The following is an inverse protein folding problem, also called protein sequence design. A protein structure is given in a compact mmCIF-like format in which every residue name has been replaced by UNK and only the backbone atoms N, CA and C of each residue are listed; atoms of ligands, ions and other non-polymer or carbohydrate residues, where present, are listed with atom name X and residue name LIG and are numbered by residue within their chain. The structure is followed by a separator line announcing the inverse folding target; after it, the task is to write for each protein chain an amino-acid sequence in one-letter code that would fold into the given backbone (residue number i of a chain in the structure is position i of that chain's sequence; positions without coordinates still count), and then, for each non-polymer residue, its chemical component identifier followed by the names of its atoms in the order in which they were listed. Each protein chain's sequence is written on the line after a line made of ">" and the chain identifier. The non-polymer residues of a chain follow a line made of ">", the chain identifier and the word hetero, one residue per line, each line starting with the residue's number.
data_IF_964666423337
#
_entry.id   IF_964666423337
#
_cell.length_a   1.000
_cell.length_b   1.000
_cell.length_c   1.000
_cell.angle_alpha   90.00
_cell.angle_beta   90.00
_cell.angle_gamma   90.00
#
_symmetry.space_group_name_H-M   'P 1'
#
loop_
_entity.id
_entity.type
_entity.pdbx_description
1 polymer ?
#
# COMPACT_ATOMS: atom_id res chain seq x y z
N UNK A 1 0.20 12.50 -16.70
CA UNK A 1 1.49 13.10 -16.50
C UNK A 1 1.97 12.83 -17.88
N UNK A 2 1.94 14.76 -17.74
CA UNK A 2 3.01 15.37 -19.11
C UNK A 2 4.07 15.42 -18.70
N UNK A 3 5.53 14.99 -19.19
CA UNK A 3 6.27 15.28 -19.16
C UNK A 3 6.86 16.22 -19.79
N UNK A 4 6.53 18.09 -19.64
CA UNK A 4 7.05 18.94 -20.47
C UNK A 4 8.42 19.42 -21.02
N UNK A 5 9.21 18.65 -20.76
CA UNK A 5 10.21 18.59 -21.22
C UNK A 5 11.25 17.47 -20.74
N UNK A 6 11.83 16.50 -22.24
CA UNK A 6 12.85 15.72 -22.05
C UNK A 6 14.02 16.33 -21.29
N UNK A 7 14.60 16.21 -20.64
CA UNK A 7 15.64 16.63 -20.21
C UNK A 7 17.16 16.41 -21.42
N UNK A 8 17.31 17.73 -21.69
CA UNK A 8 18.91 16.98 -22.70
C UNK A 8 20.40 16.96 -22.20
N UNK A 9 20.12 15.56 -21.77
CA UNK A 9 21.53 14.91 -21.54
C UNK A 9 21.39 13.21 -21.45
N UNK A 10 21.96 12.56 -20.86
CA UNK A 10 22.00 11.21 -21.23
C UNK A 10 21.16 11.51 -20.12
N UNK A 11 19.69 10.46 -20.18
CA UNK A 11 18.62 10.62 -19.29
C UNK A 11 19.01 9.25 -18.52
N UNK A 12 19.31 9.07 -17.03
CA UNK A 12 20.18 8.38 -16.17
C UNK A 12 18.95 8.19 -15.22
N UNK A 13 18.47 6.54 -15.33
CA UNK A 13 17.44 6.08 -14.70
C UNK A 13 17.38 6.43 -13.28
N UNK A 14 16.86 7.08 -12.62
CA UNK A 14 17.27 7.31 -10.80
C UNK A 14 16.85 5.57 -10.46
N UNK A 15 15.87 4.58 -10.67
CA UNK A 15 16.32 3.30 -10.35
C UNK A 15 17.19 2.17 -10.95
N UNK A 16 18.30 2.67 -11.79
CA UNK A 16 19.62 2.07 -12.29
C UNK A 16 20.73 2.78 -11.49
N UNK A 17 20.52 3.35 -10.61
CA UNK A 17 21.66 4.29 -10.28
C UNK A 17 22.13 3.97 -8.84
N UNK A 18 23.44 3.85 -7.93
CA UNK A 18 23.82 3.52 -6.82
C UNK A 18 22.82 5.00 -6.06
N UNK A 19 22.29 4.56 -4.92
CA UNK A 19 21.61 5.23 -4.01
C UNK A 19 22.72 6.34 -3.30
N UNK A 20 23.86 5.62 -3.03
CA UNK A 20 25.01 6.49 -2.38
C UNK A 20 25.64 7.54 -3.02
N UNK A 21 25.99 7.53 -4.44
CA UNK A 21 26.88 8.26 -5.18
C UNK A 21 26.63 8.67 -6.65
N UNK A 22 24.93 8.09 -7.19
CA UNK A 22 24.27 8.47 -8.06
C UNK A 22 25.19 7.91 -9.35
N UNK A 23 25.58 6.95 -9.40
CA UNK A 23 26.59 6.35 -10.42
C UNK A 23 25.95 5.04 -10.92
N UNK A 24 25.81 4.98 -12.43
CA UNK A 24 25.45 3.69 -13.14
C UNK A 24 26.31 2.68 -13.25
N UNK A 25 27.73 2.17 -12.56
CA UNK A 25 28.59 1.31 -12.75
C UNK A 25 28.10 -0.43 -12.31
N UNK A 26 28.74 -1.72 -12.82
CA UNK A 26 28.43 -2.71 -13.63
C UNK A 26 28.45 -3.55 -12.06
N UNK A 27 28.58 -2.69 -10.80
CA UNK A 27 28.61 -3.82 -9.46
C UNK A 27 27.68 -3.06 -8.64
N UNK A 28 26.70 -2.86 -8.83
CA UNK A 28 25.12 -2.53 -8.36
C UNK A 28 24.29 -3.45 -8.21
N UNK A 29 24.65 -4.28 -6.58
CA UNK A 29 23.46 -4.84 -5.82
C UNK A 29 21.97 -4.09 -5.71
N UNK A 30 21.37 -4.90 -5.38
CA UNK A 30 19.69 -4.58 -5.31
C UNK A 30 19.48 -4.82 -3.56
N UNK A 31 18.80 -3.62 -3.24
CA UNK A 31 18.43 -4.08 -1.47
C UNK A 31 17.27 -4.73 -1.74
N UNK A 32 16.85 -5.45 -0.92
CA UNK A 32 15.53 -6.45 -0.96
C UNK A 32 14.93 -6.39 -0.16
N UNK A 33 14.98 -4.78 0.59
CA UNK A 33 13.41 -4.17 1.34
C UNK A 33 12.75 -3.56 -0.10
N UNK A 34 13.59 -2.54 -0.28
CA UNK A 34 13.16 -1.01 -1.14
C UNK A 34 13.60 -1.10 -2.73
N UNK A 35 14.33 -2.65 -3.11
CA UNK A 35 14.65 -2.46 -4.73
C UNK A 35 15.97 -1.55 -5.27
N UNK A 36 16.10 -0.57 -4.72
CA UNK A 36 17.22 0.20 -4.59
C UNK A 36 18.37 -0.25 -4.99
N UNK A 37 19.00 0.25 -6.29
CA UNK A 37 20.57 -0.06 -6.30
C UNK A 37 21.56 0.60 -5.73
N UNK A 38 22.66 -0.40 -5.27
CA UNK A 38 23.68 0.03 -4.47
C UNK A 38 25.35 -0.37 -4.27
N UNK A 39 26.29 0.41 -4.67
CA UNK A 39 27.59 -0.09 -4.59
C UNK A 39 27.68 -0.67 -2.85
N UNK A 40 28.48 -1.80 -2.93
CA UNK A 40 28.53 -2.65 -1.38
C UNK A 40 29.62 -1.18 -0.97
N UNK A 41 30.91 -0.94 -1.60
CA UNK A 41 31.80 -0.26 -1.40
C UNK A 41 31.40 1.44 -0.68
N UNK A 42 30.18 1.84 -1.45
CA UNK A 42 29.75 3.12 -1.08
C UNK A 42 28.60 2.74 0.29
N UNK A 43 28.23 1.19 0.93
CA UNK A 43 27.83 0.93 1.86
C UNK A 43 28.87 1.17 3.19
N UNK A 44 30.18 0.39 3.26
CA UNK A 44 31.45 0.03 3.84
C UNK A 44 31.55 1.63 4.01
N UNK A 45 31.86 2.72 2.93
CA UNK A 45 31.91 3.73 2.95
C UNK A 45 31.38 4.90 3.44
N UNK A 46 29.91 4.77 3.42
CA UNK A 46 29.40 5.46 4.60
C UNK A 46 29.55 5.32 6.09
N UNK A 47 30.48 4.23 7.12
CA UNK A 47 30.38 3.86 8.06
C UNK A 47 29.27 3.23 8.98
N UNK A 48 28.23 2.77 8.08
CA UNK A 48 27.15 2.39 8.84
C UNK A 48 27.41 0.52 8.88
N UNK A 49 28.79 -0.23 8.41
CA UNK A 49 28.68 -1.61 8.70
C UNK A 49 29.76 -2.02 9.62
N UNK A 50 30.32 -3.03 9.72
CA UNK A 50 31.31 -3.73 10.51
C UNK A 50 31.81 -4.76 9.51
N UNK A 51 32.99 -4.60 9.17
CA UNK A 51 34.00 -5.38 7.90
C UNK A 51 33.76 -6.93 8.14
N UNK A 52 33.30 -7.56 9.27
CA UNK A 52 32.82 -8.90 9.38
C UNK A 52 31.97 -9.25 9.48
N UNK A 53 30.92 -8.91 8.95
CA UNK A 53 29.35 -9.44 8.40
C UNK A 53 30.20 -10.35 6.76
N UNK A 54 30.64 -11.09 6.97
CA UNK A 54 31.16 -11.42 5.84
C UNK A 54 29.95 -12.92 5.59
N UNK A 55 29.07 -12.04 4.76
CA UNK A 55 28.22 -12.82 4.36
C UNK A 55 26.72 -11.54 3.79
N UNK A 56 26.45 -11.69 2.69
CA UNK A 56 25.08 -11.33 2.10
C UNK A 56 24.67 -9.57 2.87
N UNK A 57 25.16 -8.56 2.89
CA UNK A 57 24.67 -7.48 3.70
C UNK A 57 23.76 -6.75 1.95
N UNK A 58 22.45 -7.58 2.28
CA UNK A 58 21.15 -7.41 1.72
C UNK A 58 20.51 -5.93 1.39
N UNK A 59 20.68 -5.37 2.47
CA UNK A 59 20.15 -3.96 2.53
C UNK A 59 21.16 -3.26 2.04
N UNK A 60 20.51 -1.82 1.84
CA UNK A 60 21.20 -0.40 1.20
C UNK A 60 21.95 0.50 2.35
N UNK A 61 21.22 0.30 3.73
CA UNK A 61 21.62 1.11 4.78
C UNK A 61 20.76 0.39 6.07
N UNK A 62 21.39 0.79 7.14
CA UNK A 62 20.76 0.07 8.16
C UNK A 62 19.10 0.27 8.68
N UNK A 63 18.39 1.42 8.20
CA UNK A 63 17.11 1.40 8.72
C UNK A 63 16.09 0.12 7.47
N UNK A 64 16.99 0.11 6.00
CA UNK A 64 16.44 -0.87 5.24
C UNK A 64 16.24 -2.27 6.11
N UNK A 65 17.54 -2.81 6.38
CA UNK A 65 18.16 -3.62 7.72
C UNK A 65 16.85 -3.82 8.55
N UNK A 66 16.67 -2.61 9.40
CA UNK A 66 15.64 -2.80 10.37
C UNK A 66 13.87 -3.39 10.29
N UNK A 67 14.01 -2.27 8.89
CA UNK A 67 12.63 -2.44 8.21
C UNK A 67 12.44 -3.96 7.80
N UNK A 68 13.64 -4.40 7.27
CA UNK A 68 13.64 -6.26 6.83
C UNK A 68 12.97 -6.87 7.58
N UNK A 69 14.34 -7.03 8.66
CA UNK A 69 14.00 -7.88 10.13
C UNK A 69 12.63 -8.03 10.59
N UNK A 70 12.16 -6.70 10.97
CA UNK A 70 10.92 -6.61 11.47
C UNK A 70 9.74 -7.27 10.88
N UNK A 71 9.63 -6.71 9.39
CA UNK A 71 9.13 -7.43 8.41
C UNK A 71 8.87 -8.75 8.46
N UNK A 72 10.26 -9.53 8.50
CA UNK A 72 10.63 -11.18 8.28
C UNK A 72 9.71 -12.01 9.46
N UNK A 73 10.13 -10.82 11.21
CA UNK A 73 9.50 -11.45 11.83
C UNK A 73 8.12 -11.48 11.93
N UNK A 74 7.14 -10.76 11.41
CA UNK A 74 5.87 -10.73 10.97
C UNK A 74 5.04 -11.80 10.52
N UNK A 75 5.59 -12.47 9.00
CA UNK A 75 5.68 -13.28 8.47
C UNK A 75 4.92 -14.58 8.57
N UNK A 76 4.02 -14.78 8.65
CA UNK A 76 2.77 -16.32 9.11
C UNK A 76 2.60 -16.00 10.35
N UNK A 77 3.20 -15.02 11.38
CA UNK A 77 2.44 -14.85 12.73
C UNK A 77 1.32 -14.19 12.76
N UNK A 78 0.43 -14.93 13.36
CA UNK A 78 -1.17 -15.41 13.91
C UNK A 78 -0.95 -13.88 15.17
N UNK A 79 -1.83 -12.94 15.03
CA UNK A 79 -1.65 -11.17 16.16
C UNK A 79 -2.86 -11.32 16.53
N UNK A 80 -3.37 -11.39 17.46
CA UNK A 80 -4.82 -11.47 18.44
C UNK A 80 -5.15 -9.94 18.01
N UNK A 81 -6.47 -9.73 17.70
CA UNK A 81 -7.24 -8.28 18.22
C UNK A 81 -8.49 -8.80 19.23
N UNK A 82 -9.23 -7.55 19.51
CA UNK A 82 -10.37 -7.36 19.97
C UNK A 82 -11.34 -7.98 19.45
N UNK A 83 -12.25 -8.76 20.05
CA UNK A 83 -13.31 -9.12 19.66
C UNK A 83 -13.55 -10.34 18.90
N UNK A 84 -12.41 -11.23 19.06
CA UNK A 84 -11.90 -12.42 18.34
C UNK A 84 -11.48 -12.30 16.84
N UNK A 85 -11.11 -11.11 16.49
CA UNK A 85 -10.54 -11.24 15.40
C UNK A 85 -8.91 -11.36 15.52
N UNK A 86 -8.29 -11.47 14.27
CA UNK A 86 -6.60 -11.52 14.37
C UNK A 86 -6.21 -10.89 13.02
N UNK A 87 -4.47 -10.79 12.45
CA UNK A 87 -4.24 -10.40 11.78
C UNK A 87 -3.04 -11.26 11.70
N UNK A 88 -2.75 -11.53 10.30
CA UNK A 88 -1.26 -12.16 9.48
C UNK A 88 -0.96 -11.23 8.58
N UNK A 89 0.49 -11.20 8.90
CA UNK A 89 1.16 -10.81 7.56
C UNK A 89 1.41 -11.92 6.45
N UNK A 90 1.38 -12.11 5.46
CA UNK A 90 2.15 -13.11 4.63
C UNK A 90 3.09 -12.51 3.19
N UNK A 91 3.92 -13.35 3.23
CA UNK A 91 4.58 -13.37 2.12
C UNK A 91 4.90 -14.36 1.28
N UNK A 92 4.60 -14.40 0.11
CA UNK A 92 4.75 -15.10 -1.25
C UNK A 92 6.28 -15.67 -1.09
N UNK A 93 6.12 -17.03 -1.29
CA UNK A 93 8.07 -18.20 -0.89
C UNK A 93 7.51 -19.25 -2.05
N UNK A 94 8.73 -19.58 -2.69
CA UNK A 94 9.33 -20.19 -3.35
C UNK A 94 9.80 -21.58 -2.28
N UNK A 95 9.61 -22.73 -2.77
CA UNK A 95 9.91 -23.97 -1.58
C UNK A 95 11.32 -24.78 -1.84
N UNK A 96 12.25 -23.65 -2.73
CA UNK A 96 13.60 -24.47 -3.13
C UNK A 96 14.44 -24.38 -1.95
N UNK A 97 14.88 -25.69 -1.74
CA UNK A 97 16.05 -26.28 -0.70
C UNK A 97 16.09 -25.68 0.62
N UNK A 98 14.44 -25.67 1.38
CA UNK A 98 14.46 -25.36 2.90
C UNK A 98 14.10 -26.66 3.79
N UNK A 99 14.15 -26.48 4.86
CA UNK A 99 13.62 -27.21 6.21
C UNK A 99 12.42 -27.32 6.08
N UNK A 100 11.54 -28.76 6.81
CA UNK A 100 10.77 -29.06 6.83
C UNK A 100 9.41 -27.95 7.35
N UNK A 101 10.21 -27.13 8.88
CA UNK A 101 9.67 -26.22 9.32
C UNK A 101 9.24 -25.08 8.38
N UNK A 102 10.09 -24.79 7.32
CA UNK A 102 10.15 -23.54 6.42
C UNK A 102 8.97 -24.09 5.35
N UNK A 103 8.82 -25.34 5.04
CA UNK A 103 7.90 -25.67 4.16
C UNK A 103 6.46 -25.48 4.58
N UNK A 104 5.99 -25.81 6.08
CA UNK A 104 4.92 -25.81 6.15
C UNK A 104 4.41 -23.88 6.42
N UNK A 105 5.45 -23.01 7.10
CA UNK A 105 5.00 -21.95 6.86
C UNK A 105 4.98 -21.37 5.43
N UNK A 106 5.50 -22.10 4.42
CA UNK A 106 5.61 -21.53 3.28
C UNK A 106 4.26 -22.19 2.36
N UNK A 107 3.65 -23.18 2.80
CA UNK A 107 2.70 -23.85 2.60
C UNK A 107 1.18 -23.41 2.80
N UNK A 108 1.58 -22.86 4.22
CA UNK A 108 0.17 -22.17 4.54
C UNK A 108 0.41 -20.22 4.39
N UNK A 109 1.33 -20.03 4.23
CA UNK A 109 1.21 -18.72 3.74
C UNK A 109 0.83 -18.56 2.22
N UNK A 110 1.14 -19.08 1.27
CA UNK A 110 0.92 -19.58 0.00
C UNK A 110 -0.36 -19.92 -0.33
N UNK A 111 -0.54 -20.72 0.45
CA UNK A 111 -2.48 -21.02 0.50
C UNK A 111 -3.45 -20.14 1.21
N UNK A 112 -3.12 -19.62 2.28
CA UNK A 112 -3.65 -18.08 2.46
C UNK A 112 -3.39 -17.56 1.54
N UNK A 113 -2.29 -16.67 0.69
CA UNK A 113 -2.62 -15.80 -0.14
C UNK A 113 -2.64 -16.13 -1.92
N UNK A 114 -3.75 -17.50 -1.58
CA UNK A 114 -4.44 -17.77 -2.74
C UNK A 114 -5.80 -17.12 -2.00
N UNK A 115 -6.07 -17.62 -0.77
CA UNK A 115 -7.58 -17.27 -0.74
C UNK A 115 -7.80 -15.44 -0.39
N UNK A 116 -6.81 -14.67 -0.36
CA UNK A 116 -6.98 -13.16 0.15
C UNK A 116 -6.61 -13.06 -1.44
N UNK A 117 -6.46 -13.41 -2.48
CA UNK A 117 -6.57 -12.97 -3.97
C UNK A 117 -7.85 -13.36 -3.98
N UNK A 118 -8.82 -14.70 -3.71
CA UNK A 118 -10.47 -14.62 -3.42
C UNK A 118 -10.97 -13.06 -3.32
N UNK A 119 -10.62 -12.93 -1.93
CA UNK A 119 -11.15 -11.56 -1.66
C UNK A 119 -10.62 -10.28 -2.37
N UNK A 120 -9.41 -10.48 -2.71
CA UNK A 120 -9.59 -8.98 -3.72
C UNK A 120 -9.90 -9.19 -5.01
N UNK A 121 -10.30 -10.52 -5.74
CA UNK A 121 -10.60 -10.11 -7.06
C UNK A 121 -12.34 -10.07 -6.79
N UNK A 122 -13.21 -10.22 -5.60
CA UNK A 122 -14.28 -9.86 -5.03
C UNK A 122 -14.43 -8.62 -4.93
N UNK A 123 -13.44 -8.21 -4.18
CA UNK A 123 -13.49 -6.24 -4.05
C UNK A 123 -12.79 -5.58 -5.22
N UNK A 124 -12.10 -5.97 -6.09
CA UNK A 124 -11.57 -4.87 -7.32
C UNK A 124 -11.76 -5.89 -8.42
N UNK A 125 -12.41 -4.94 -9.62
CA UNK A 125 -12.68 -5.50 -10.80
C UNK A 125 -10.95 -6.02 -11.60
N UNK A 126 -11.04 -6.74 -12.02
CA UNK A 126 -9.98 -7.65 -12.83
C UNK A 126 -9.24 -6.37 -13.99
N UNK A 127 -7.85 -5.56 -13.04
CA UNK A 127 -6.88 -4.50 -13.75
C UNK A 127 -6.07 -5.32 -14.37
N UNK A 128 -6.22 -5.59 -16.14
CA UNK A 128 -5.42 -5.82 -17.37
C UNK A 128 -3.91 -5.16 -17.40
N UNK A 129 -3.00 -5.61 -17.13
CA UNK A 129 -2.16 -4.43 -17.93
C UNK A 129 -2.08 -4.72 -20.01
N UNK A 130 -2.23 -3.55 -20.34
CA UNK A 130 -2.84 -3.36 -21.85
C UNK A 130 -1.43 -4.46 -22.62
N UNK A 131 -0.41 -4.60 -22.33
CA UNK A 131 0.67 -4.95 -22.89
C UNK A 131 1.12 -6.29 -22.76
N UNK A 132 0.93 -6.82 -21.75
CA UNK A 132 1.37 -8.27 -21.32
C UNK A 132 0.02 -9.08 -21.02
N UNK A 133 -0.69 -8.20 -21.08
CA UNK A 133 -2.42 -9.04 -21.09
C UNK A 133 -2.46 -9.97 -18.85
N UNK A 134 -1.20 -9.74 -17.89
CA UNK A 134 -1.37 -9.99 -17.20
C UNK A 134 -2.50 -9.14 -16.14
N UNK A 135 -3.28 -10.22 -14.85
CA UNK A 135 -4.08 -9.19 -13.90
C UNK A 135 -3.08 -9.22 -12.78
N UNK A 136 -3.18 -7.69 -12.60
CA UNK A 136 -2.13 -6.65 -12.24
C UNK A 136 -2.87 -6.93 -10.57
N UNK A 137 -3.72 -6.91 -10.26
CA UNK A 137 -4.38 -6.96 -8.59
C UNK A 137 -3.58 -8.75 -8.09
N UNK A 138 -4.11 -10.31 -9.29
CA UNK A 138 -3.26 -11.15 -8.66
C UNK A 138 -1.98 -10.76 -8.69
N UNK A 139 -1.15 -10.05 -10.11
CA UNK A 139 -0.13 -10.31 -9.82
C UNK A 139 0.96 -9.56 -8.12
N UNK A 140 0.00 -8.67 -8.14
CA UNK A 140 0.09 -8.37 -6.84
C UNK A 140 -0.02 -9.11 -5.59
N UNK A 141 -0.85 -9.67 -5.17
CA UNK A 141 -1.18 -10.44 -4.59
C UNK A 141 0.00 -11.75 -4.29
N UNK A 142 0.42 -11.80 -5.45
CA UNK A 142 1.46 -13.41 -5.50
C UNK A 142 2.63 -12.52 -5.16
N UNK A 143 2.73 -11.25 -5.46
CA UNK A 143 4.19 -10.85 -5.88
C UNK A 143 4.98 -11.06 -6.37
N UNK A 144 4.41 -11.29 -7.73
CA UNK A 144 4.99 -11.56 -9.32
C UNK A 144 6.02 -10.80 -9.80
N UNK A 145 7.24 -11.46 -10.05
CA UNK A 145 8.36 -10.44 -9.97
C UNK A 145 8.72 -10.35 -11.19
N UNK A 146 9.16 -9.21 -12.26
CA UNK A 146 9.14 -8.93 -13.51
C UNK A 146 10.40 -8.18 -14.04
N UNK A 147 11.30 -8.35 -14.92
CA UNK A 147 12.02 -8.04 -15.83
C UNK A 147 12.04 -6.42 -16.15
N UNK A 148 10.80 -6.20 -16.10
CA UNK A 148 9.85 -4.77 -16.16
C UNK A 148 9.44 -4.21 -15.24
N UNK A 149 10.26 -2.59 -14.62
CA UNK A 149 9.90 -2.24 -13.44
C UNK A 149 8.00 -1.52 -13.64
N UNK A 150 7.82 -1.38 -14.80
CA UNK A 150 6.14 -1.13 -14.27
C UNK A 150 5.37 -2.38 -14.37
N UNK A 151 5.54 -3.58 -14.21
CA UNK A 151 4.65 -4.81 -13.82
C UNK A 151 6.08 -5.50 -12.83
N UNK A 152 6.63 -5.18 -11.91
CA UNK A 152 7.75 -5.59 -11.58
C UNK A 152 7.19 -5.88 -10.19
N UNK A 153 6.01 -6.79 -9.41
CA UNK A 153 4.82 -6.59 -8.39
C UNK A 153 6.28 -7.58 -7.11
N UNK A 154 7.38 -7.79 -7.06
CA UNK A 154 8.21 -7.52 -6.04
C UNK A 154 7.98 -7.38 -4.75
N UNK A 155 8.22 -7.50 -3.88
CA UNK A 155 8.25 -7.16 -2.16
C UNK A 155 7.51 -6.84 -2.20
N UNK A 156 6.23 -7.44 -2.29
CA UNK A 156 4.52 -7.29 -1.91
C UNK A 156 4.14 -8.03 -0.78
N UNK A 157 3.78 -7.78 0.55
CA UNK A 157 3.13 -8.49 1.25
C UNK A 157 1.67 -8.37 0.95
N UNK A 158 1.17 -9.60 1.55
CA UNK A 158 -0.31 -9.74 2.10
C UNK A 158 -0.72 -9.92 3.36
N UNK A 159 -1.24 -8.79 3.78
CA UNK A 159 -1.93 -8.63 5.08
C UNK A 159 -3.02 -9.28 5.04
N UNK A 160 -4.17 -9.78 6.27
CA UNK A 160 -4.66 -10.70 6.28
C UNK A 160 -5.61 -10.40 8.01
N UNK A 161 -6.80 -9.90 7.08
CA UNK A 161 -7.63 -9.93 8.78
C UNK A 161 -8.69 -11.57 8.64
N UNK A 162 -8.55 -12.24 9.81
CA UNK A 162 -9.01 -13.43 9.77
C UNK A 162 -9.87 -13.70 11.48
N UNK A 163 -10.74 -14.36 11.35
CA UNK A 163 -11.69 -14.81 12.19
C UNK A 163 -12.27 -15.88 12.28
N UNK A 164 -12.56 -16.66 13.65
CA UNK A 164 -12.67 -18.27 13.61
C UNK A 164 -12.26 -18.93 12.06
N UNK A 165 -10.75 -18.42 11.43
CA UNK A 165 -9.83 -19.18 10.51
C UNK A 165 -10.58 -18.80 9.33
N UNK A 166 -11.53 -18.17 9.08
CA UNK A 166 -12.26 -17.77 8.00
C UNK A 166 -11.28 -15.98 7.82
N UNK A 167 -11.17 -15.91 6.78
CA UNK A 167 -10.80 -14.48 6.04
C UNK A 167 -11.32 -13.63 5.84
N UNK A 168 -11.85 -12.93 6.44
CA UNK A 168 -12.62 -11.38 6.45
C UNK A 168 -12.37 -10.29 5.40
N UNK A 169 -11.02 -9.77 5.25
CA UNK A 169 -10.23 -8.76 4.89
C UNK A 169 -8.73 -8.95 4.32
N UNK A 170 -8.29 -8.72 3.15
CA UNK A 170 -6.91 -8.86 3.08
C UNK A 170 -6.50 -7.31 1.96
N UNK A 171 -5.23 -7.11 2.08
CA UNK A 171 -4.39 -5.56 1.77
C UNK A 171 -3.54 -6.28 1.08
N UNK A 172 -3.17 -5.78 0.29
CA UNK A 172 -1.94 -5.80 -0.46
C UNK A 172 -0.98 -4.46 -0.10
N UNK A 173 0.25 -4.72 0.52
CA UNK A 173 1.68 -3.66 1.01
C UNK A 173 2.72 -3.85 0.47
N UNK A 174 3.81 -2.71 0.19
CA UNK A 174 5.30 -2.86 -0.06
C UNK A 174 6.10 -1.88 1.02
N UNK A 175 6.81 -1.84 1.50
CA UNK A 175 7.22 -0.70 2.65
C UNK A 175 8.96 -0.42 1.58
N UNK A 176 8.84 0.81 1.47
CA UNK A 176 10.30 0.95 0.80
C UNK A 176 11.37 1.92 1.66
N UNK A 177 11.46 0.75 2.90
CA UNK A 177 12.13 1.33 3.89
C UNK A 177 11.54 2.17 4.93
N UNK A 178 11.92 3.17 5.82
CA UNK A 178 11.17 4.09 6.96
C UNK A 178 10.61 5.04 5.86
N UNK A 179 11.27 5.90 4.74
CA UNK A 179 10.82 6.83 3.44
C UNK A 179 9.39 6.77 3.13
N UNK A 180 8.70 5.42 3.18
CA UNK A 180 7.24 4.88 2.46
C UNK A 180 6.94 3.82 2.43
N UNK A 181 5.79 3.44 2.83
CA UNK A 181 4.78 2.10 2.46
C UNK A 181 4.18 2.57 1.55
N UNK A 182 3.18 1.62 0.81
CA UNK A 182 2.58 1.50 -0.40
C UNK A 182 1.28 0.99 -0.08
N UNK A 183 -0.13 0.55 -0.40
CA UNK A 183 -0.86 -0.18 -0.33
C UNK A 183 -1.82 0.05 -1.58
N UNK A 184 -1.67 -0.41 -2.13
CA UNK A 184 -2.36 -0.24 -4.10
C UNK A 184 -3.99 -1.14 -3.73
N UNK A 185 -3.97 -1.85 -2.82
CA UNK A 185 -5.44 -2.90 -2.63
C UNK A 185 -5.56 -2.85 -1.32
N UNK A 186 -7.20 -2.85 -0.99
CA UNK A 186 -7.57 -3.26 0.63
C UNK A 186 -9.23 -3.59 0.50
N UNK A 187 -9.42 -4.64 0.69
CA UNK A 187 -10.86 -5.03 0.54
C UNK A 187 -11.64 -6.36 1.88
N UNK A 188 -12.84 -6.13 1.71
CA UNK A 188 -13.17 -6.51 2.94
C UNK A 188 -14.93 -8.03 1.90
N UNK A 189 -14.97 -9.18 1.85
CA UNK A 189 -15.66 -9.98 1.62
C UNK A 189 -17.14 -9.27 1.57
N UNK A 190 -18.15 -9.63 0.80
CA UNK A 190 -19.13 -9.13 0.75
C UNK A 190 -20.40 -9.24 1.99
N UNK A 191 -20.07 -10.38 2.83
CA UNK A 191 -20.93 -10.95 4.09
C UNK A 191 -20.80 -10.05 5.46
N UNK A 192 -19.04 -8.85 5.29
CA UNK A 192 -18.41 -9.04 6.08
C UNK A 192 -18.26 -6.96 5.97
N UNK A 193 -18.97 -6.67 4.96
CA UNK A 193 -18.86 -4.79 4.50
C UNK A 193 -19.91 -4.43 5.44
N UNK A 194 -19.60 -2.96 5.07
CA UNK A 194 -20.26 -1.90 6.32
C UNK A 194 -19.75 -2.12 7.81
N UNK A 195 -19.13 -3.42 8.05
CA UNK A 195 -18.91 -3.78 9.74
C UNK A 195 -17.66 -3.37 9.80
N UNK A 196 -16.94 -2.28 9.26
CA UNK A 196 -15.69 -1.40 9.43
C UNK A 196 -14.12 -2.53 9.68
N UNK A 197 -14.33 -4.04 8.83
CA UNK A 197 -13.30 -4.82 8.50
C UNK A 197 -11.94 -4.05 8.07
N UNK A 198 -12.16 -3.41 6.38
CA UNK A 198 -10.71 -3.00 6.01
C UNK A 198 -10.75 -1.70 6.97
N UNK A 199 -11.34 -0.78 7.63
CA UNK A 199 -10.51 0.41 8.35
C UNK A 199 -9.55 -0.38 10.11
N UNK A 200 -10.52 -1.44 10.36
CA UNK A 200 -9.36 -2.47 11.41
C UNK A 200 -7.85 -2.82 10.94
N UNK A 201 -8.32 -3.22 9.90
CA UNK A 201 -7.04 -3.90 9.08
C UNK A 201 -5.53 -2.74 8.61
N UNK A 202 -6.90 -1.46 8.24
CA UNK A 202 -6.30 -0.36 8.11
C UNK A 202 -4.88 0.30 9.24
N UNK A 203 -5.93 0.06 10.04
CA UNK A 203 -5.60 1.29 11.42
C UNK A 203 -4.14 0.23 12.42
N UNK A 204 -4.59 -1.54 11.56
CA UNK A 204 -3.29 -2.40 12.05
C UNK A 204 -1.95 -1.90 11.27
N UNK A 205 -2.08 -1.87 9.91
CA UNK A 205 -1.37 -1.57 9.45
C UNK A 205 -0.15 -0.43 9.35
N UNK A 206 -1.08 0.55 10.44
CA UNK A 206 -0.58 1.80 10.66
C UNK A 206 0.16 1.84 11.84
N UNK A 207 -0.17 1.21 12.69
CA UNK A 207 0.32 1.19 13.56
C UNK A 207 1.71 -0.01 13.41
N UNK A 208 1.42 -1.06 12.92
CA UNK A 208 2.74 -1.43 12.43
C UNK A 208 4.00 -0.68 11.59
N UNK A 209 3.80 0.17 10.86
CA UNK A 209 4.55 1.03 9.61
C UNK A 209 4.83 2.10 11.00
N UNK A 210 4.15 2.76 12.09
CA UNK A 210 4.97 3.73 12.56
C UNK A 210 5.68 2.96 13.74
N UNK A 211 5.64 1.88 14.37
CA UNK A 211 6.71 1.12 14.90
C UNK A 211 7.87 0.94 14.46
N UNK A 212 8.23 0.64 12.97
CA UNK A 212 8.79 0.23 12.00
C UNK A 212 9.37 1.88 11.67
N UNK A 213 8.79 2.82 12.14
CA UNK A 213 9.24 4.33 11.54
C UNK A 213 9.22 4.53 10.06
N UNK A 214 8.14 4.26 9.71
CA UNK A 214 7.86 4.38 8.11
C UNK A 214 6.97 5.86 8.37
N UNK A 215 7.20 7.20 7.35
CA UNK A 215 7.16 8.52 7.74
C UNK A 215 5.57 7.90 7.51
N UNK A 216 5.61 7.45 5.72
CA UNK A 216 4.26 7.98 4.96
C UNK A 216 3.80 6.76 4.25
N UNK A 217 2.46 6.37 4.50
CA UNK A 217 1.30 5.85 3.72
C UNK A 217 0.99 6.00 2.65
N UNK A 218 1.29 5.65 0.99
CA UNK A 218 0.31 5.96 -0.03
C UNK A 218 -0.56 4.79 -0.54
N UNK A 219 -1.79 5.77 -0.87
CA UNK A 219 -2.66 4.44 -1.47
C UNK A 219 -2.72 5.44 -3.22
N UNK A 220 -3.75 4.40 -4.22
CA UNK A 220 -4.35 5.02 -4.96
C UNK A 220 -6.09 4.88 -4.69
N UNK A 221 -6.42 5.59 -5.20
CA UNK A 221 -8.05 6.38 -4.50
C UNK A 221 -8.54 6.63 -6.54
N UNK A 222 -9.42 6.26 -6.45
CA UNK A 222 -10.46 6.77 -7.49
C UNK A 222 -11.20 8.63 -6.99
N UNK A 223 -11.68 9.24 -7.77
CA UNK A 223 -12.49 10.53 -7.53
C UNK A 223 -13.00 10.22 -6.60
N UNK A 224 -13.81 9.59 -6.59
CA UNK A 224 -15.50 9.14 -5.62
C UNK A 224 -15.19 8.49 -4.38
N UNK A 225 -14.07 8.04 -3.93
CA UNK A 225 -13.75 7.78 -2.74
C UNK A 225 -12.82 8.60 -2.16
N UNK A 226 -12.28 9.84 -2.47
CA UNK A 226 -11.36 10.58 -2.17
C UNK A 226 -11.61 11.43 -0.90
N UNK A 227 -12.66 11.36 -0.70
CA UNK A 227 -13.34 12.18 0.33
C UNK A 227 -13.81 11.31 1.65
N UNK A 228 -14.17 10.45 1.50
CA UNK A 228 -13.86 8.98 2.25
C UNK A 228 -12.93 8.70 2.92
N UNK A 229 -11.06 8.72 1.98
CA UNK A 229 -10.04 8.26 2.59
C UNK A 229 -9.70 9.56 3.19
N UNK A 230 -10.30 10.72 3.05
CA UNK A 230 -9.56 12.21 3.58
C UNK A 230 -10.49 12.04 4.85
N UNK A 231 -11.66 12.27 4.85
CA UNK A 231 -12.50 11.84 5.89
C UNK A 231 -12.82 11.09 7.00
N UNK A 232 -12.47 10.13 6.72
CA UNK A 232 -12.81 8.97 7.32
C UNK A 232 -11.59 8.20 7.87
N UNK A 233 -10.56 8.47 7.19
CA UNK A 233 -9.19 7.50 6.85
C UNK A 233 -8.07 8.80 7.82
N UNK A 234 -8.26 9.63 7.40
CA UNK A 234 -7.15 10.96 7.29
C UNK A 234 -6.09 11.21 6.22
N UNK A 235 -6.41 10.81 5.19
CA UNK A 235 -5.47 10.63 3.66
C UNK A 235 -5.31 12.07 3.67
N UNK A 236 -4.40 12.21 2.68
CA UNK A 236 -4.32 13.60 1.91
C UNK A 236 -4.41 13.89 0.70
N UNK A 237 -3.97 14.99 -0.65
CA UNK A 237 -3.57 14.51 -1.41
C UNK A 237 -1.87 15.14 -1.63
N UNK A 238 -1.05 14.12 -2.37
CA UNK A 238 0.48 14.46 -2.20
C UNK A 238 0.41 15.72 -2.65
N UNK A 239 0.95 16.23 -1.42
CA UNK A 239 1.99 17.44 -1.51
C UNK A 239 3.04 17.68 -2.20
N UNK A 240 3.07 18.52 -2.82
CA UNK A 240 4.52 18.86 -3.70
C UNK A 240 5.92 18.35 -3.48
N UNK A 241 6.15 18.51 -1.93
CA UNK A 241 7.27 18.62 -0.92
C UNK A 241 7.46 17.54 -0.95
N UNK A 242 6.46 16.14 -0.76
CA UNK A 242 6.63 14.65 -0.70
C UNK A 242 6.60 14.10 -1.74
N UNK A 243 5.53 14.74 -2.85
CA UNK A 243 5.84 14.15 -4.43
C UNK A 243 7.10 13.77 -4.61
N UNK A 244 8.06 14.69 -4.44
CA UNK A 244 9.47 14.49 -5.13
C UNK A 244 10.28 13.41 -4.29
N UNK A 245 10.41 13.22 -3.09
CA UNK A 245 10.59 11.99 -2.14
C UNK A 245 9.62 10.74 -2.99
N UNK A 246 8.59 10.73 -2.86
CA UNK A 246 8.12 9.55 -3.91
C UNK A 246 8.10 9.29 -5.39
N UNK A 247 8.44 9.98 -5.93
CA UNK A 247 8.50 10.03 -7.02
C UNK A 247 10.07 9.44 -7.29
N UNK A 248 10.70 8.86 -6.62
CA UNK A 248 11.74 8.40 -6.52
C UNK A 248 11.95 6.70 -5.80
N UNK A 249 10.49 6.35 -5.44
CA UNK A 249 9.76 5.28 -5.41
C UNK A 249 8.97 4.85 -6.89
N UNK A 250 9.40 3.58 -7.21
CA UNK A 250 8.90 3.03 -8.11
C UNK A 250 7.26 2.63 -7.75
N UNK A 251 6.97 3.14 -6.94
CA UNK A 251 5.16 2.37 -6.26
C UNK A 251 4.22 2.25 -7.63
N UNK A 252 3.17 1.80 -7.12
CA UNK A 252 2.12 1.48 -8.41
C UNK A 252 1.10 2.60 -8.45
N UNK A 253 0.69 2.52 -9.88
CA UNK A 253 0.39 3.93 -10.54
C UNK A 253 -0.39 3.43 -10.97
N UNK A 254 -1.82 3.61 -11.37
CA UNK A 254 -2.92 3.38 -11.94
C UNK A 254 -3.22 5.30 -13.10
N UNK A 255 -3.10 5.06 -14.22
CA UNK A 255 -3.55 6.23 -15.54
C UNK A 255 -4.80 6.83 -14.82
N UNK A 256 -5.58 7.17 -13.80
CA UNK A 256 -6.95 7.53 -13.38
C UNK A 256 -7.20 7.48 -12.07
N UNK A 257 -5.90 7.21 -11.73
CA UNK A 257 -6.11 6.94 -10.02
C UNK A 257 -5.69 8.47 -9.43
N UNK A 258 -6.12 9.05 -8.63
CA UNK A 258 -6.08 9.90 -7.57
C UNK A 258 -4.62 9.07 -6.33
N UNK A 259 -3.81 9.61 -6.39
CA UNK A 259 -2.57 9.37 -5.44
C UNK A 259 -2.75 10.49 -3.76
N UNK A 260 -3.38 9.36 -2.89
CA UNK A 260 -3.04 9.80 -1.55
C UNK A 260 -2.06 9.36 -0.76
N UNK A 261 -1.79 10.42 0.74
CA UNK A 261 -0.77 9.94 1.34
C UNK A 261 -1.33 10.16 2.76
N UNK A 262 -0.68 9.05 3.75
CA UNK A 262 -0.91 9.70 5.08
C UNK A 262 0.19 10.01 5.82
N UNK A 263 0.79 10.88 6.62
CA UNK A 263 1.76 10.67 7.76
C UNK A 263 1.32 10.23 8.54
N UNK A 264 2.26 8.79 9.00
CA UNK A 264 2.26 7.56 10.18
C UNK A 264 2.84 8.57 11.13
N UNK A 265 4.25 9.30 11.33
CA UNK A 265 4.90 10.06 12.69
C UNK A 265 4.37 11.23 12.10
N UNK A 266 3.96 11.58 13.88
CA UNK A 266 3.83 13.09 14.29
C UNK A 266 5.16 13.77 14.08
N UNK A 267 5.10 14.48 13.08
CA UNK A 267 6.13 15.84 13.11
C UNK A 267 5.45 16.41 13.67
N UNK A 268 6.74 17.43 15.39
CA UNK A 268 6.41 18.08 15.99
C UNK A 268 6.16 19.24 15.42
N UNK A 269 4.72 19.89 14.93
CA UNK A 269 4.28 21.13 15.04
C UNK A 269 3.87 21.47 16.41
N UNK A 270 4.48 22.89 16.64
CA UNK A 270 4.15 23.83 17.48
C UNK A 270 2.96 24.09 17.77
N UNK A 271 2.45 23.80 18.78
CA UNK A 271 0.71 24.35 19.30
C UNK A 271 0.44 25.79 18.89
N UNK A 272 -0.24 26.41 18.65
CA UNK A 272 -1.13 27.19 18.30
C UNK A 272 -2.34 27.42 18.42
N UNK A 273 -3.08 27.67 19.53
CA UNK A 273 -4.56 27.17 19.46
C UNK A 273 -5.22 28.85 19.19
N UNK A 274 -6.32 28.43 18.67
CA UNK A 274 -7.71 29.25 18.59
C UNK A 274 -8.73 28.86 17.97
N UNK A 275 -9.48 28.44 18.94
CA UNK A 275 -10.98 29.00 19.33
C UNK A 275 -11.92 28.88 18.22
N UNK A 276 -13.20 28.52 18.45
CA UNK A 276 -14.48 28.13 18.02
C UNK A 276 -15.41 29.14 17.45
N UNK A 277 -16.03 28.91 16.48
CA UNK A 277 -16.93 29.49 16.43
C UNK A 277 -17.63 28.86 15.25
N UNK A 278 -19.49 28.59 15.62
CA UNK A 278 -20.42 28.02 14.81
C UNK A 278 -21.36 29.21 14.16
N UNK A 279 -22.04 29.24 13.20
CA UNK A 279 -23.00 29.49 12.49
C UNK A 279 -23.77 29.15 11.26
N UNK A 280 -25.06 29.19 11.04
CA UNK A 280 -25.92 28.55 9.88
C UNK A 280 -25.71 29.48 8.69
N UNK A 281 -25.99 28.77 8.03
CA UNK A 281 -26.78 29.15 6.26
C UNK A 281 -27.13 28.41 5.40
N UNK A 282 -28.64 28.32 4.71
CA UNK A 282 -29.12 27.60 4.34
C UNK A 282 -29.41 28.02 3.27
N UNK A 283 -28.96 27.41 1.81
CA UNK A 283 -29.80 27.61 0.45
C UNK A 283 -29.68 26.65 -0.73
N UNK A 284 -30.74 26.00 -1.09
CA UNK A 284 -30.25 24.90 -2.09
C UNK A 284 -31.42 25.37 -3.21
N UNK A 285 -31.00 24.95 -4.15
CA UNK A 285 -31.60 25.00 -6.05
C UNK A 285 -31.98 23.87 -6.49
N UNK A 286 -33.02 23.50 -7.38
CA UNK A 286 -33.49 22.54 -7.56
C UNK A 286 -32.96 22.25 -9.29
N UNK A 287 -32.57 20.81 -9.49
CA UNK A 287 -32.91 19.71 -10.38
C UNK A 287 -32.49 20.34 -11.70
N UNK A 288 -32.00 19.34 -12.36
CA UNK A 288 -32.68 18.49 -13.80
C UNK A 288 -32.05 17.18 -14.04
N UNK A 289 -33.18 16.28 -14.17
CA UNK A 289 -33.43 14.63 -14.45
C UNK A 289 -32.44 14.70 -15.70
N UNK A 290 -31.51 13.49 -16.02
CA UNK A 290 -31.28 12.60 -16.91
C UNK A 290 -30.89 11.74 -17.10
N UNK A 291 -31.92 10.53 -17.23
CA UNK A 291 -32.05 8.92 -17.04
C UNK A 291 -31.29 8.95 -18.73
N UNK A 292 -30.13 9.04 -18.56
CA UNK A 292 -29.30 7.49 -19.76
C UNK A 292 -27.88 7.71 -19.37
N UNK A 293 -27.23 6.22 -19.90
CA UNK A 293 -25.57 5.73 -20.50
C UNK A 293 -24.69 6.73 -19.53
N UNK A 294 -24.46 5.51 -18.55
CA UNK A 294 -22.85 5.20 -18.27
C UNK A 294 -22.43 4.30 -17.85
N UNK A 295 -23.09 2.82 -18.22
CA UNK A 295 -22.59 1.72 -17.68
C UNK A 295 -21.00 1.43 -18.00
N UNK A 296 -20.17 2.05 -17.87
CA UNK A 296 -18.98 2.03 -18.37
C UNK A 296 -17.53 2.31 -17.56
N UNK A 297 -17.70 3.37 -16.94
CA UNK A 297 -17.14 4.56 -16.03
C UNK A 297 -17.20 3.95 -14.90
N UNK A 298 -15.79 3.74 -14.19
CA UNK A 298 -15.48 3.74 -12.76
C UNK A 298 -15.39 2.02 -11.95
N UNK A 299 -14.78 1.00 -12.66
CA UNK A 299 -14.81 -0.19 -12.11
C UNK A 299 -13.56 -0.06 -11.19
N UNK A 300 -13.30 0.67 -10.44
CA UNK A 300 -12.26 1.42 -9.55
C UNK A 300 -12.04 1.20 -8.18
N UNK A 301 -11.61 0.49 -7.36
CA UNK A 301 -11.10 1.26 -5.92
C UNK A 301 -12.20 1.24 -4.98
N UNK A 302 -13.62 -0.11 -4.91
CA UNK A 302 -14.14 -0.30 -3.85
C UNK A 302 -13.65 -0.18 -2.59
N UNK A 303 -14.64 0.94 -1.78
CA UNK A 303 -14.37 0.47 -0.51
C UNK A 303 -15.56 0.30 0.30
N UNK A 304 -16.49 -0.04 0.07
CA UNK A 304 -17.87 -0.78 0.57
C UNK A 304 -18.86 0.44 0.96
N UNK A 305 -19.03 1.66 0.35
CA UNK A 305 -19.73 2.33 0.54
C UNK A 305 -20.63 2.71 1.92
N UNK A 306 -20.58 3.64 2.53
CA UNK A 306 -21.56 4.25 3.66
C UNK A 306 -22.46 5.50 2.83
N UNK A 307 -23.78 6.15 3.03
CA UNK A 307 -24.29 5.67 3.96
C UNK A 307 -26.00 5.60 3.58
N UNK A 308 -27.04 5.06 4.47
CA UNK A 308 -28.49 5.56 4.42
C UNK A 308 -28.71 6.47 5.76
N UNK A 309 -29.36 7.33 6.19
CA UNK A 309 -30.16 7.36 7.58
C UNK A 309 -31.02 7.55 7.03
N UNK A 310 -31.95 6.15 7.80
CA UNK A 310 -33.64 6.46 8.11
C UNK A 310 -34.21 7.98 8.02
N UNK A 311 -35.84 8.18 7.78
CA UNK A 311 -36.80 7.42 8.59
C UNK A 311 -37.02 7.54 9.81
N UNK A 312 -38.46 7.94 10.16
CA UNK A 312 -39.88 7.70 9.56
C UNK A 312 -40.36 8.81 10.67
N UNK A 313 -41.83 9.54 10.78
CA UNK A 313 -42.89 8.78 10.32
C UNK A 313 -43.90 9.37 9.86
N UNK A 314 -45.13 8.80 9.71
CA UNK A 314 -46.53 9.57 10.24
C UNK A 314 -46.97 10.74 9.84
N UNK A 315 -48.19 11.22 9.48
CA UNK A 315 -49.67 11.57 9.48
C UNK A 315 -50.17 11.22 8.35
N UNK A 316 -51.63 10.86 8.53
CA UNK A 316 -52.81 10.21 7.64
C UNK A 316 -53.63 11.42 7.35
N UNK A 317 -54.57 11.13 6.23
CA UNK A 317 -55.70 12.01 6.42
C UNK A 317 -56.03 13.38 5.74
N UNK A 318 -56.15 13.67 4.16
CA UNK A 318 -57.11 13.63 3.26
C UNK A 318 -57.37 14.04 1.70
#
# INVERSE_FOLDING_TARGET
>A
MGLERIPQGEWICPYCVCKHCNENDKDLQTCVQCDKKYHCQCLVSSKELDLNASGETLACDSHCGEVYEKLQSLVGVKHELEGGFCWTLLQRMEPDNLDFKDLHLITECNSKIALAWEVLDECFTTIIDRHTQINVVQSVAYSRGSNLNRINFRGFYTAILEKNDDIISAATIRVHGTDLAEMPFIGTRDLYRQNGMSRMLLVTLESIFSVMGVEHLIIPSVQELTEMWEGKCGFSPIEDAVSQKITNWNTLTFPSAVRLQKALLSTPASSSSAVMNVDEGVEVDEGVDMVSDNCAKLAGLDLNHEYTESGDDEAEDK
#
